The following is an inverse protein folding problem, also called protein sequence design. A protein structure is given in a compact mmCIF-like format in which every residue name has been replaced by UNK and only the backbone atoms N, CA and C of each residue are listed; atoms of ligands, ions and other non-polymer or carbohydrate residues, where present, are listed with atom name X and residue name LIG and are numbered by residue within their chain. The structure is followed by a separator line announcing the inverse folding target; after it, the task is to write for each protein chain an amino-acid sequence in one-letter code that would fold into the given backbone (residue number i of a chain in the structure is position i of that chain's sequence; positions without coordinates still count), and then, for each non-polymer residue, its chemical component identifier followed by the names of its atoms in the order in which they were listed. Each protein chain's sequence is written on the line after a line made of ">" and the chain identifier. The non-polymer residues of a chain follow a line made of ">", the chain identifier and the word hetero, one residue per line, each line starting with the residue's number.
data_IF_498711911133
#
_entry.id   IF_498711911133
#
_cell.length_a   1.000
_cell.length_b   1.000
_cell.length_c   1.000
_cell.angle_alpha   90.00
_cell.angle_beta   90.00
_cell.angle_gamma   90.00
#
_symmetry.space_group_name_H-M   'P 1'
#
loop_
_entity.id
_entity.type
_entity.pdbx_description
1 polymer ?
#
# COMPACT_ATOMS: atom_id res chain seq x y z
N UNK A 1 -11.76 1.37 9.79
CA UNK A 1 -12.78 1.57 8.89
C UNK A 1 -14.51 1.88 9.22
N UNK A 2 -14.90 2.90 8.71
CA UNK A 2 -16.67 2.82 9.12
C UNK A 2 -17.25 2.53 7.63
N UNK A 3 -18.09 1.91 7.53
CA UNK A 3 -19.36 1.40 6.88
C UNK A 3 -20.34 2.13 6.72
N UNK A 4 -21.23 2.54 5.63
CA UNK A 4 -21.98 3.34 5.03
C UNK A 4 -23.31 2.85 6.09
N UNK A 5 -23.08 1.23 6.81
CA UNK A 5 -24.26 1.16 7.89
C UNK A 5 -24.09 1.82 9.39
N UNK A 6 -22.71 2.12 9.13
CA UNK A 6 -21.99 2.38 10.67
C UNK A 6 -21.36 1.54 11.30
N UNK A 7 -21.19 0.19 10.69
CA UNK A 7 -20.43 -0.52 11.61
C UNK A 7 -18.66 0.02 11.56
N UNK A 8 -17.92 -0.14 12.08
CA UNK A 8 -16.81 -0.36 12.65
C UNK A 8 -15.89 -1.09 13.19
N UNK A 9 -14.66 -1.20 12.79
CA UNK A 9 -14.00 -2.40 13.80
C UNK A 9 -12.58 -1.93 13.33
N UNK A 10 -11.35 -2.10 14.34
CA UNK A 10 -10.29 -2.23 14.38
C UNK A 10 -9.93 -3.20 13.30
N UNK A 11 -8.44 -2.52 12.51
CA UNK A 11 -8.02 -2.92 11.58
C UNK A 11 -6.63 -3.67 11.87
N UNK A 12 -5.57 -3.70 11.49
CA UNK A 12 -4.25 -4.19 11.21
C UNK A 12 -3.88 -3.24 9.61
N UNK A 13 -5.40 -3.78 8.72
CA UNK A 13 -4.88 -3.58 7.43
C UNK A 13 -6.52 -3.47 6.76
N UNK A 14 -6.79 -2.54 5.67
CA UNK A 14 -8.30 -2.16 5.41
C UNK A 14 -7.85 -1.78 3.98
N UNK A 15 -8.87 -1.99 3.07
CA UNK A 15 -8.87 -1.46 1.67
C UNK A 15 -10.02 -0.95 1.36
N UNK A 16 -10.52 -0.61 0.41
CA UNK A 16 -11.97 -0.12 0.18
C UNK A 16 -11.75 0.30 -1.29
N UNK A 17 -13.28 0.45 -2.44
CA UNK A 17 -13.32 0.82 -3.45
C UNK A 17 -13.03 -0.61 -4.58
N UNK A 18 -12.98 -0.34 -5.62
CA UNK A 18 -12.93 -1.44 -6.49
C UNK A 18 -11.83 -2.64 -6.64
N UNK A 19 -10.64 -2.14 -6.12
CA UNK A 19 -9.46 -3.08 -6.31
C UNK A 19 -9.38 -3.78 -5.02
N UNK A 20 -10.31 -3.70 -3.70
CA UNK A 20 -10.33 -3.87 -2.85
C UNK A 20 -10.07 -5.41 -2.41
N UNK A 21 -10.20 -6.66 -3.58
CA UNK A 21 -10.06 -7.74 -3.10
C UNK A 21 -8.80 -8.05 -3.26
N UNK A 22 -8.43 -7.76 -4.72
CA UNK A 22 -6.86 -7.81 -4.92
C UNK A 22 -6.03 -6.89 -3.74
N UNK A 23 -5.93 -5.99 -3.43
CA UNK A 23 -5.54 -5.37 -2.42
C UNK A 23 -5.59 -6.23 -0.75
N UNK A 24 -6.90 -6.65 -0.94
CA UNK A 24 -6.77 -7.50 0.96
C UNK A 24 -6.23 -8.27 0.58
N UNK A 25 -5.69 -9.44 0.02
CA UNK A 25 -4.96 -10.37 -0.49
C UNK A 25 -3.40 -9.96 -0.14
N UNK A 26 -3.08 -9.30 -1.19
CA UNK A 26 -1.41 -8.35 -0.35
C UNK A 26 -1.60 -8.34 1.02
N UNK A 27 -2.11 -7.71 1.34
CA UNK A 27 -2.28 -7.40 2.94
C UNK A 27 -2.10 -8.51 3.90
N UNK A 28 -3.04 -9.39 3.14
CA UNK A 28 -2.92 -10.72 4.30
C UNK A 28 -1.28 -11.37 3.94
N UNK A 29 -0.35 -11.40 2.93
CA UNK A 29 0.67 -12.02 2.78
C UNK A 29 1.64 -11.32 4.12
N UNK A 30 1.46 -9.88 4.22
CA UNK A 30 2.72 -9.30 5.09
C UNK A 30 2.32 -9.55 6.81
N UNK A 31 1.69 -10.27 6.92
CA UNK A 31 1.30 -10.63 8.53
C UNK A 31 1.36 -9.54 9.41
N UNK A 32 0.44 -8.61 9.30
CA UNK A 32 1.03 -7.39 9.90
C UNK A 32 0.31 -6.94 11.28
N UNK A 33 -0.24 -8.50 11.83
CA UNK A 33 -0.40 -8.29 13.05
C UNK A 33 0.63 -8.75 14.44
N UNK A 34 1.64 -8.73 13.48
CA UNK A 34 2.94 -9.18 14.05
C UNK A 34 3.58 -7.95 13.85
N UNK A 35 3.43 -6.61 13.55
CA UNK A 35 4.15 -5.59 13.63
C UNK A 35 5.57 -5.11 13.60
N UNK A 36 6.13 -5.88 12.26
CA UNK A 36 7.25 -6.16 11.93
C UNK A 36 7.63 -5.46 11.16
N UNK A 37 7.08 -4.54 10.29
CA UNK A 37 6.98 -3.79 9.31
C UNK A 37 7.65 -2.42 9.92
N UNK A 38 8.76 -2.22 9.86
CA UNK A 38 9.13 -0.33 9.28
C UNK A 38 8.24 0.58 9.04
N UNK A 39 8.31 2.28 9.07
CA UNK A 39 7.72 2.77 8.66
C UNK A 39 7.64 3.13 7.21
N UNK A 40 8.78 3.07 7.15
CA UNK A 40 9.47 2.99 5.07
C UNK A 40 8.89 2.14 4.41
N UNK A 41 9.12 0.85 5.32
CA UNK A 41 8.40 -0.48 4.59
C UNK A 41 6.92 -0.56 4.49
N UNK A 42 6.55 -0.01 5.18
CA UNK A 42 4.82 0.08 5.25
C UNK A 42 4.68 0.95 3.84
N UNK A 43 5.70 1.90 3.88
CA UNK A 43 5.56 2.99 2.08
C UNK A 43 5.67 1.92 0.81
N UNK A 44 6.31 1.16 0.71
CA UNK A 44 6.67 0.48 -0.44
C UNK A 44 6.23 -0.37 -0.58
N UNK A 45 5.44 -1.31 0.81
CA UNK A 45 3.89 -2.19 0.42
C UNK A 45 2.84 -1.57 0.12
N UNK A 46 2.37 -0.48 0.32
CA UNK A 46 1.37 0.30 0.24
C UNK A 46 1.39 0.76 -1.36
N UNK A 47 2.41 1.58 -2.06
CA UNK A 47 2.53 1.44 -3.47
C UNK A 47 2.79 0.34 -4.25
N UNK A 48 3.09 -0.70 -3.39
CA UNK A 48 3.17 -2.11 -4.54
C UNK A 48 1.69 -2.54 -4.78
N UNK A 49 1.10 -2.42 -3.47
CA UNK A 49 -0.60 -2.82 -3.63
C UNK A 49 -1.18 -1.76 -4.19
N UNK A 50 -1.21 -1.08 -4.42
CA UNK A 50 -1.75 0.02 -5.00
C UNK A 50 -1.45 -0.38 -6.41
N UNK A 51 -0.33 -0.57 -7.31
CA UNK A 51 0.06 -0.88 -8.50
C UNK A 51 -0.72 -2.20 -8.50
N UNK A 52 -0.37 -2.91 -7.97
CA UNK A 52 -1.43 -4.41 -8.24
C UNK A 52 -2.63 -4.27 -8.07
N UNK A 53 -3.60 -3.60 -7.63
CA UNK A 53 -5.02 -3.58 -7.59
C UNK A 53 -4.89 -2.52 -8.73
N UNK A 54 -4.39 -1.73 -9.22
CA UNK A 54 -4.45 -1.29 -10.40
C UNK A 54 -4.62 -1.83 -12.09
N UNK A 55 -4.07 -3.08 -11.65
CA UNK A 55 -3.97 -3.92 -12.86
C UNK A 55 -5.39 -3.99 -13.76
N UNK A 56 -6.06 -4.23 -13.46
CA UNK A 56 -7.35 -4.20 -13.80
C UNK A 56 -8.24 -3.14 -14.50
N UNK A 57 -7.04 -1.72 -14.13
CA UNK A 57 -7.67 -0.96 -15.11
C UNK A 57 -5.94 -0.14 -15.88
N UNK A 58 -5.62 -0.76 -15.79
CA UNK A 58 -4.13 -0.18 -16.66
C UNK A 58 -3.79 0.81 -17.62
N UNK A 59 -4.92 0.71 -18.07
CA UNK A 59 -4.76 1.37 -19.59
C UNK A 59 -5.36 3.09 -18.86
N UNK A 60 -5.45 3.16 -17.39
CA UNK A 60 -5.75 4.27 -17.19
C UNK A 60 -4.83 5.19 -16.09
N UNK A 61 -3.90 6.41 -16.44
CA UNK A 61 -3.08 6.94 -15.13
C UNK A 61 -3.67 7.21 -14.37
N UNK A 62 -2.83 7.12 -12.81
CA UNK A 62 -3.35 7.63 -11.61
C UNK A 62 -2.16 8.25 -11.26
N UNK A 63 -2.35 8.93 -10.33
CA UNK A 63 -1.31 9.31 -9.12
C UNK A 63 -1.81 9.11 -7.56
N UNK A 64 -0.42 8.43 -7.46
CA UNK A 64 -0.30 7.80 -5.81
C UNK A 64 -0.50 8.86 -4.68
N UNK A 65 -1.22 8.93 -3.99
CA UNK A 65 -1.18 9.95 -2.81
C UNK A 65 -1.23 9.03 -1.81
N UNK A 66 -0.57 9.67 -0.84
CA UNK A 66 0.04 8.64 0.43
C UNK A 66 0.30 9.49 1.79
N UNK A 67 -0.12 9.41 2.71
CA UNK A 67 0.56 9.79 4.18
C UNK A 67 0.63 8.79 5.22
N UNK A 68 1.07 9.53 5.91
CA UNK A 68 1.62 8.13 7.38
C UNK A 68 1.67 9.11 8.50
N UNK A 69 1.64 8.07 9.50
CA UNK A 69 1.79 8.79 10.84
C UNK A 69 2.71 7.11 11.91
N UNK A 70 2.91 7.66 12.53
CA UNK A 70 4.13 6.80 13.32
C UNK A 70 4.15 7.28 14.78
N UNK A 71 4.19 6.58 15.93
CA UNK A 71 4.29 6.97 17.34
C UNK A 71 4.99 8.65 17.44
N UNK A 72 5.12 8.99 19.09
CA UNK A 72 5.96 9.87 19.44
C UNK A 72 7.45 10.09 19.00
N UNK A 73 7.92 9.16 18.98
CA UNK A 73 9.42 8.86 18.99
C UNK A 73 10.09 8.44 17.48
N UNK A 74 8.89 8.36 16.52
CA UNK A 74 9.20 8.52 15.08
C UNK A 74 9.06 9.65 14.54
N UNK A 75 9.05 9.52 13.17
CA UNK A 75 9.81 10.46 12.45
C UNK A 75 8.61 11.33 12.29
N UNK A 76 7.21 11.39 12.05
CA UNK A 76 6.48 12.24 12.51
C UNK A 76 5.40 13.00 13.78
N UNK A 77 6.37 12.50 14.68
CA UNK A 77 5.85 12.45 16.63
C UNK A 77 4.70 12.76 16.27
N UNK A 78 3.92 11.68 16.08
CA UNK A 78 2.44 10.98 16.23
C UNK A 78 1.33 12.21 15.52
N UNK A 79 1.72 12.92 14.60
CA UNK A 79 1.18 13.64 13.42
C UNK A 79 1.01 12.51 12.08
N UNK A 80 -0.33 13.08 11.35
CA UNK A 80 -0.36 12.53 10.10
C UNK A 80 -0.09 13.57 9.51
N UNK A 81 0.98 13.06 8.56
CA UNK A 81 1.79 13.71 7.49
C UNK A 81 1.78 13.35 6.62
N UNK A 82 2.26 14.10 4.99
CA UNK A 82 2.37 13.51 3.48
C UNK A 82 3.34 12.64 3.75
N UNK A 83 3.67 11.61 3.23
CA UNK A 83 4.76 11.03 3.17
C UNK A 83 5.81 12.01 2.33
N UNK A 84 6.88 11.83 2.24
CA UNK A 84 8.16 12.63 1.64
C UNK A 84 8.23 12.27 0.46
N UNK A 85 8.30 13.83 -0.24
CA UNK A 85 8.25 13.12 -1.51
C UNK A 85 8.93 11.89 -2.47
N UNK A 86 10.50 12.31 -1.88
CA UNK A 86 11.58 11.64 -2.16
C UNK A 86 11.44 9.83 -2.04
N UNK A 87 10.45 9.31 -0.83
CA UNK A 87 10.59 8.30 -0.46
C UNK A 87 9.35 7.49 -1.33
N UNK A 88 8.08 8.48 -1.71
CA UNK A 88 7.13 8.55 -2.43
C UNK A 88 7.61 8.00 -4.02
N UNK A 89 8.26 8.68 -4.27
CA UNK A 89 8.85 8.78 -5.82
C UNK A 89 9.65 7.00 -5.73
N UNK A 90 10.21 7.17 -4.78
CA UNK A 90 11.14 5.76 -4.71
C UNK A 90 10.22 4.66 -3.96
N UNK A 91 9.34 4.77 -3.59
CA UNK A 91 8.54 3.31 -3.25
C UNK A 91 7.65 3.01 -5.28
N UNK A 92 6.95 4.26 -5.35
CA UNK A 92 6.69 4.13 -7.05
C UNK A 92 7.34 3.52 -7.89
N UNK A 93 8.76 3.87 -7.72
CA UNK A 93 9.65 2.96 -8.69
C UNK A 93 9.79 1.46 -8.19
N UNK A 94 10.06 1.23 -6.88
CA UNK A 94 10.13 0.07 -6.63
C UNK A 94 8.44 -0.95 -6.87
N UNK A 95 7.49 -0.31 -6.96
CA UNK A 95 6.28 -0.87 -6.86
C UNK A 95 6.20 -1.30 -8.72
N UNK A 96 6.60 -0.13 -9.61
CA UNK A 96 6.60 -0.29 -11.34
C UNK A 96 7.70 -1.49 -11.45
N UNK A 97 8.80 -1.29 -10.65
CA UNK A 97 9.71 -2.23 -11.22
C UNK A 97 9.05 -4.00 -10.47
N UNK A 98 8.52 -3.93 -9.44
CA UNK A 98 8.01 -5.63 -9.09
C UNK A 98 7.23 -5.94 -9.87
N UNK A 99 6.31 -5.53 -10.37
CA UNK A 99 4.93 -5.72 -11.25
C UNK A 99 6.16 -6.04 -12.91
N UNK A 100 6.68 -5.29 -13.31
CA UNK A 100 7.67 -5.94 -14.62
C UNK A 100 8.63 -7.40 -14.04
N UNK A 101 8.87 -7.78 -13.02
CA UNK A 101 9.49 -8.69 -13.09
C UNK A 101 9.03 -10.12 -12.75
N UNK A 102 7.35 -9.84 -12.19
CA UNK A 102 6.30 -10.72 -12.25
C UNK A 102 5.96 -11.15 -13.43
N UNK A 103 5.44 -10.17 -14.19
CA UNK A 103 5.16 -10.23 -16.26
C UNK A 103 6.07 -11.39 -16.40
N UNK A 104 7.42 -10.90 -16.35
CA UNK A 104 8.42 -11.64 -16.73
C UNK A 104 9.11 -13.59 -16.54
N UNK A 105 8.75 -13.37 -15.02
CA UNK A 105 8.17 -14.58 -14.57
C UNK A 105 7.60 -15.51 -15.05
N UNK A 106 6.24 -15.07 -15.36
CA UNK A 106 5.23 -15.87 -15.70
C UNK A 106 5.40 -15.83 -16.92
N UNK A 107 6.03 -15.43 -17.84
CA UNK A 107 6.10 -16.01 -19.45
C UNK A 107 7.33 -16.70 -19.61
N UNK A 108 7.72 -17.03 -18.19
CA UNK A 108 9.03 -18.56 -18.56
C UNK A 108 8.74 -19.65 -17.66
N UNK A 109 7.28 -19.78 -17.47
CA UNK A 109 6.96 -20.99 -17.20
C UNK A 109 6.11 -21.36 -18.60
#
# INVERSE_FOLDING_TARGET
>A
MIEPSGLYWGYYGAATGKGRQAAKSELEKLNLHECNLSLGDGVKEAARIIYVAHEDSKDKDFELEMTWISSLDGPTKGRHMDVPRELREEAERLAKKALEGEDEEEMQE
#
